data_IF_333854629616
#
_entry.id   IF_333854629616
#
_cell.length_a   1.000
_cell.length_b   1.000
_cell.length_c   1.000
_cell.angle_alpha   90.00
_cell.angle_beta   90.00
_cell.angle_gamma   90.00
#
_symmetry.space_group_name_H-M   'P 1'
#
loop_
_entity.id
_entity.type
_entity.pdbx_description
1 polymer ?
#
# COMPACT_ATOMS: atom_id res chain seq x y z
N UNK A 1 35.15 -11.73 -9.40
CA UNK A 1 35.02 -10.56 -8.90
C UNK A 1 33.38 -10.40 -9.07
N UNK A 2 32.63 -11.12 -10.72
CA UNK A 2 31.02 -10.62 -10.60
C UNK A 2 30.14 -11.49 -9.55
N UNK A 3 30.88 -12.68 -9.20
CA UNK A 3 29.61 -13.41 -8.05
C UNK A 3 29.71 -12.75 -6.62
N UNK A 4 30.97 -11.79 -6.25
CA UNK A 4 30.78 -12.04 -4.88
C UNK A 4 29.70 -10.39 -4.92
N UNK A 5 29.80 -9.25 -6.09
CA UNK A 5 28.44 -8.57 -6.21
C UNK A 5 27.52 -9.09 -6.61
N UNK A 6 26.99 -9.89 -6.75
CA UNK A 6 25.62 -10.96 -7.22
C UNK A 6 25.13 -11.19 -6.01
N UNK A 7 25.98 -11.59 -5.09
CA UNK A 7 25.74 -11.97 -3.80
C UNK A 7 25.32 -11.10 -2.64
N UNK A 8 26.56 -10.30 -2.48
CA UNK A 8 26.04 -9.06 -1.50
C UNK A 8 24.72 -8.07 -2.38
N UNK A 9 24.82 -8.25 -3.60
CA UNK A 9 23.23 -7.58 -3.91
C UNK A 9 21.80 -8.49 -3.60
N UNK A 10 22.31 -10.15 -3.63
CA UNK A 10 20.90 -10.74 -3.08
C UNK A 10 20.75 -10.73 -1.60
N UNK A 11 21.89 -10.19 -1.16
CA UNK A 11 21.84 -9.70 0.52
C UNK A 11 21.08 -9.02 0.53
N UNK A 12 21.15 -7.81 0.13
CA UNK A 12 20.34 -6.50 0.21
C UNK A 12 18.89 -6.55 0.16
N UNK A 13 18.91 -7.19 -1.35
CA UNK A 13 17.31 -7.20 -1.55
C UNK A 13 16.55 -8.07 -0.65
N UNK A 14 17.11 -8.94 0.07
CA UNK A 14 16.96 -9.85 0.92
C UNK A 14 16.63 -9.62 2.52
N UNK A 15 17.40 -8.59 2.90
CA UNK A 15 17.02 -7.41 3.76
C UNK A 15 16.22 -6.45 3.66
N UNK A 16 16.03 -5.68 2.89
CA UNK A 16 14.63 -5.02 2.03
C UNK A 16 13.38 -5.56 2.50
N UNK A 17 13.61 -7.04 2.17
CA UNK A 17 12.54 -7.80 2.12
C UNK A 17 11.39 -7.89 3.73
N UNK A 18 12.99 -8.50 4.47
CA UNK A 18 12.54 -8.12 5.73
C UNK A 18 12.31 -7.30 6.16
N UNK A 19 12.64 -5.84 6.35
CA UNK A 19 12.67 -4.35 6.50
C UNK A 19 10.94 -4.04 6.20
N UNK A 20 10.51 -4.65 4.75
CA UNK A 20 9.37 -4.59 4.27
C UNK A 20 7.99 -5.14 5.36
N UNK A 21 8.79 -6.58 5.44
CA UNK A 21 8.09 -7.14 6.01
C UNK A 21 7.77 -7.27 7.81
N UNK A 22 8.61 -6.77 8.17
CA UNK A 22 9.06 -6.03 9.43
C UNK A 22 7.86 -4.57 10.04
N UNK A 23 8.00 -4.10 9.15
CA UNK A 23 7.19 -2.54 9.01
C UNK A 23 6.08 -3.11 9.01
N UNK A 24 5.80 -4.05 7.75
CA UNK A 24 3.62 -3.97 7.57
C UNK A 24 3.67 -4.86 8.75
N UNK A 25 3.74 -5.56 9.31
CA UNK A 25 3.43 -6.64 10.59
C UNK A 25 3.85 -5.70 11.84
N UNK A 26 4.27 -4.35 12.14
CA UNK A 26 4.57 -4.01 13.25
C UNK A 26 3.26 -2.48 13.18
N UNK A 27 3.03 -2.05 11.82
CA UNK A 27 1.97 -1.25 11.85
C UNK A 27 0.60 -1.36 11.88
N UNK A 28 0.49 -3.07 11.38
CA UNK A 28 -0.72 -3.85 11.17
C UNK A 28 -0.66 -4.05 12.61
N UNK A 29 -0.17 -4.72 13.40
CA UNK A 29 -0.53 -4.96 14.94
C UNK A 29 -0.53 -3.98 15.55
N UNK A 30 0.08 -2.37 15.34
CA UNK A 30 -0.88 -0.95 15.51
C UNK A 30 -1.93 -0.48 15.39
N UNK A 31 -2.63 -1.40 14.66
CA UNK A 31 -3.81 -0.59 13.50
C UNK A 31 -4.56 -1.59 14.44
N UNK A 32 -4.26 -3.19 14.53
CA UNK A 32 -5.39 -4.13 15.39
C UNK A 32 -5.74 -3.56 16.67
N UNK A 33 -4.04 -3.12 17.21
CA UNK A 33 -4.65 -2.30 18.65
C UNK A 33 -5.22 -1.57 18.91
N UNK A 34 -5.16 -0.52 18.24
CA UNK A 34 -6.40 0.52 18.06
C UNK A 34 -7.54 0.79 18.03
N UNK A 35 -7.52 -0.22 16.47
CA UNK A 35 -8.91 -0.21 15.89
C UNK A 35 -9.77 -1.85 16.56
N UNK A 36 -9.02 -2.54 17.35
CA UNK A 36 -9.79 -3.64 16.97
C UNK A 36 -9.58 -4.43 18.99
N UNK A 37 -8.46 -4.09 19.81
CA UNK A 37 -8.53 -4.19 21.20
C UNK A 37 -8.74 -3.24 21.95
N UNK A 38 -8.75 -1.76 21.45
CA UNK A 38 -9.34 -0.72 22.33
C UNK A 38 -10.86 -0.70 22.58
N UNK A 39 -11.68 -0.86 21.54
CA UNK A 39 -13.07 -1.30 21.45
C UNK A 39 -13.75 -2.61 21.94
N UNK A 40 -12.88 -3.52 22.26
CA UNK A 40 -13.27 -4.67 22.98
C UNK A 40 -13.20 -4.44 24.55
N UNK A 41 -12.17 -3.75 24.32
CA UNK A 41 -12.05 -3.64 26.83
C UNK A 41 -13.11 -2.44 26.58
N UNK A 42 -13.25 -1.07 25.94
CA UNK A 42 -14.37 -0.43 26.20
C UNK A 42 -15.80 -1.67 26.19
N UNK A 43 -16.15 -2.27 25.36
CA UNK A 43 -17.25 -2.77 25.32
C UNK A 43 -17.16 -4.07 26.48
N UNK A 44 -16.24 -4.92 26.65
CA UNK A 44 -15.70 -5.33 27.99
C UNK A 44 -15.98 -5.00 29.24
N UNK A 45 -16.35 -3.55 29.20
CA UNK A 45 -16.06 -2.74 30.64
C UNK A 45 -17.31 -1.98 30.26
N UNK A 46 -18.23 -1.80 29.36
CA UNK A 46 -19.51 -0.48 29.30
C UNK A 46 -20.17 -1.74 29.57
N UNK A 47 -21.07 -1.38 30.51
CA UNK A 47 -22.59 -1.73 31.32
C UNK A 47 -23.64 -1.96 30.47
N UNK A 48 -23.68 -0.86 29.27
CA UNK A 48 -24.97 -0.67 28.44
C UNK A 48 -24.54 -1.28 26.81
N UNK A 49 -25.02 -1.83 26.12
CA UNK A 49 -24.30 -2.02 24.97
C UNK A 49 -24.60 -0.22 23.99
N UNK A 50 -25.83 0.29 24.22
CA UNK A 50 -25.89 1.14 23.79
C UNK A 50 -24.81 2.66 23.52
N UNK A 51 -23.59 2.30 24.36
CA UNK A 51 -22.76 3.53 23.97
C UNK A 51 -21.15 3.29 22.92
N UNK A 52 -21.69 2.17 22.66
CA UNK A 52 -20.54 1.73 21.50
C UNK A 52 -21.00 2.06 19.96
N UNK A 53 -21.61 3.28 19.93
CA UNK A 53 -22.26 3.71 18.46
C UNK A 53 -21.36 3.10 17.27
N UNK A 54 -22.17 1.73 16.87
CA UNK A 54 -21.81 1.46 15.99
C UNK A 54 -21.40 2.17 14.32
N UNK A 55 -21.80 4.00 14.55
CA UNK A 55 -21.65 4.83 13.71
C UNK A 55 -20.15 5.07 14.10
N UNK A 56 -19.54 4.77 15.20
CA UNK A 56 -18.10 5.66 15.28
C UNK A 56 -17.27 4.81 14.72
N UNK A 57 -17.33 3.16 15.15
CA UNK A 57 -16.78 2.38 14.32
C UNK A 57 -16.78 2.26 12.94
N UNK A 58 -17.52 2.30 12.43
CA UNK A 58 -18.05 2.52 10.66
C UNK A 58 -17.26 3.71 10.64
N UNK A 59 -17.43 5.00 11.09
CA UNK A 59 -16.27 6.10 11.08
C UNK A 59 -15.08 6.36 10.86
N UNK A 60 -14.13 5.22 12.22
CA UNK A 60 -12.93 4.80 12.02
C UNK A 60 -12.57 3.95 11.05
N UNK A 61 -13.56 2.86 10.64
CA UNK A 61 -12.78 2.02 9.55
C UNK A 61 -13.53 2.18 8.33
N UNK A 62 -13.91 3.32 7.84
CA UNK A 62 -13.78 4.55 6.59
C UNK A 62 -12.72 5.03 6.46
N UNK A 63 -11.80 5.45 7.63
CA UNK A 63 -10.61 6.55 8.08
C UNK A 63 -9.49 5.43 7.99
N UNK A 64 -9.65 4.29 8.28
CA UNK A 64 -8.66 3.33 8.41
C UNK A 64 -8.84 2.64 7.21
N UNK A 65 -9.71 2.84 5.95
CA UNK A 65 -9.16 2.19 4.46
C UNK A 65 -8.17 2.37 4.08
N UNK A 66 -7.51 3.95 3.39
CA UNK A 66 -6.43 4.02 2.77
C UNK A 66 -5.48 3.54 3.61
N UNK A 67 -4.65 3.38 4.87
CA UNK A 67 -4.01 2.75 5.62
C UNK A 67 -3.47 1.46 5.02
N UNK A 68 -4.63 0.29 4.69
CA UNK A 68 -4.93 -0.92 4.03
C UNK A 68 -3.70 -0.68 2.41
N UNK A 69 -4.29 0.08 1.59
CA UNK A 69 -3.72 -0.06 0.49
C UNK A 69 -2.07 0.36 0.45
N UNK A 70 -1.62 1.21 1.41
CA UNK A 70 -0.51 2.08 1.41
C UNK A 70 0.28 0.64 1.89
N UNK A 71 -0.31 -0.03 3.09
CA UNK A 71 0.05 -1.82 3.39
C UNK A 71 1.57 -2.66 2.68
N UNK A 72 -0.52 -2.62 1.58
CA UNK A 72 -0.13 -3.42 0.64
C UNK A 72 0.70 -3.23 -0.22
N UNK A 73 1.36 -1.83 -0.53
CA UNK A 73 2.14 -1.03 -1.32
C UNK A 73 3.47 -1.83 -0.75
N UNK A 74 3.67 -1.21 0.30
CA UNK A 74 5.15 -1.59 0.91
C UNK A 74 5.05 -3.34 0.66
N UNK A 75 3.92 -4.07 1.17
CA UNK A 75 4.13 -5.18 1.53
C UNK A 75 4.62 -5.84 -0.49
N UNK A 76 3.68 -5.19 -1.31
CA UNK A 76 4.43 -5.97 -2.82
C UNK A 76 5.77 -5.94 -3.04
N UNK A 77 6.09 -3.92 -3.11
CA UNK A 77 7.55 -3.69 -2.95
C UNK A 77 8.66 -5.07 -2.19
N UNK A 78 8.32 -5.32 -0.74
CA UNK A 78 9.54 -6.23 -0.04
C UNK A 78 8.90 -7.92 -1.11
N UNK A 79 8.05 -7.77 -1.25
CA UNK A 79 7.87 -9.06 -2.08
C UNK A 79 8.54 -9.26 -3.25
N UNK A 80 8.52 -8.28 -3.70
CA UNK A 80 9.21 -8.32 -5.25
C UNK A 80 10.68 -8.51 -5.38
N UNK A 81 11.14 -7.48 -4.34
CA UNK A 81 13.03 -7.62 -3.87
C UNK A 81 13.14 -8.99 -3.07
N UNK A 82 12.22 -9.18 -2.51
CA UNK A 82 11.95 -11.32 -2.05
C UNK A 82 12.09 -12.12 -2.90
N UNK A 83 11.91 -11.88 -4.60
CA UNK A 83 11.93 -12.77 -5.16
C UNK A 83 13.20 -12.19 -6.51
N UNK A 84 13.81 -11.44 -6.17
CA UNK A 84 14.92 -10.38 -6.96
C UNK A 84 15.96 -11.55 -6.25
N UNK A 85 16.10 -11.48 -4.52
CA UNK A 85 17.21 -12.26 -4.01
C UNK A 85 17.29 -13.92 -4.31
N UNK A 86 16.23 -14.22 -4.84
CA UNK A 86 16.05 -15.68 -5.12
C UNK A 86 16.50 -16.04 -6.34
N UNK A 87 17.26 -15.08 -7.21
CA UNK A 87 17.12 -15.30 -8.57
C UNK A 87 16.26 -15.23 -9.57
N UNK A 88 15.32 -14.72 -9.53
CA UNK A 88 14.22 -14.19 -10.40
C UNK A 88 14.54 -13.56 -11.78
N UNK A 89 14.51 -13.24 -12.79
CA UNK A 89 14.41 -12.13 -13.47
C UNK A 89 13.85 -11.06 -12.97
N UNK A 90 14.80 -9.87 -13.22
CA UNK A 90 14.78 -8.77 -12.44
C UNK A 90 14.00 -7.82 -13.33
N UNK A 91 13.79 -7.76 -14.49
CA UNK A 91 13.18 -6.94 -15.11
C UNK A 91 11.23 -7.04 -15.04
N UNK A 92 11.19 -8.10 -15.45
CA UNK A 92 9.81 -8.48 -14.99
C UNK A 92 9.25 -8.77 -13.99
N UNK A 93 9.87 -8.78 -12.50
CA UNK A 93 9.55 -8.57 -11.60
C UNK A 93 9.45 -7.25 -10.76
N UNK A 94 10.66 -6.43 -11.14
CA UNK A 94 10.50 -4.93 -10.90
C UNK A 94 8.66 -4.59 -12.20
N UNK A 95 8.88 -4.55 -13.13
CA UNK A 95 7.40 -4.60 -13.89
C UNK A 95 6.43 -4.61 -13.14
N UNK A 96 6.30 -5.79 -13.01
CA UNK A 96 4.73 -6.07 -11.80
C UNK A 96 4.82 -5.79 -10.67
N UNK A 97 5.78 -5.56 -10.26
CA UNK A 97 5.75 -4.81 -8.88
C UNK A 97 5.53 -3.40 -9.00
N UNK A 98 6.23 -2.64 -9.71
CA UNK A 98 5.77 -0.72 -10.08
C UNK A 98 4.24 -0.88 -10.55
N UNK A 99 3.68 -1.88 -10.99
CA UNK A 99 2.31 -1.73 -11.44
C UNK A 99 1.46 -2.27 -10.54
N UNK A 100 1.68 -2.80 -9.68
CA UNK A 100 0.67 -3.60 -8.30
C UNK A 100 0.68 -2.56 -7.41
N UNK A 101 2.06 -1.87 -7.28
CA UNK A 101 2.32 -0.91 -6.22
C UNK A 101 1.88 0.32 -6.83
N UNK A 102 1.70 0.72 -8.12
CA UNK A 102 1.15 2.04 -8.50
C UNK A 102 -0.39 1.80 -8.83
N UNK A 103 -0.96 0.66 -8.89
CA UNK A 103 -2.50 0.22 -8.87
C UNK A 103 -2.71 0.87 -6.75
N UNK A 104 -2.57 0.01 -6.35
CA UNK A 104 -2.33 -0.08 -4.58
C UNK A 104 -2.25 1.57 -4.42
N UNK A 105 -1.18 2.48 -4.40
CA UNK A 105 -1.10 3.88 -4.36
C UNK A 105 -2.25 4.65 -4.85
N UNK A 106 -2.32 4.90 -5.94
CA UNK A 106 -3.55 5.12 -6.86
C UNK A 106 -4.37 4.58 -6.32
N UNK A 107 -5.44 3.87 -5.82
CA UNK A 107 -6.58 3.67 -5.29
C UNK A 107 -6.84 4.12 -3.98
N UNK A 108 -5.62 3.78 -3.41
CA UNK A 108 -5.78 5.09 -1.76
C UNK A 108 -5.93 6.15 -1.92
N UNK A 109 -5.07 6.56 -2.46
CA UNK A 109 -4.67 7.74 -2.84
C UNK A 109 -6.67 8.51 -3.71
N UNK A 110 -6.94 7.86 -4.11
CA UNK A 110 -8.25 8.51 -4.98
C UNK A 110 -9.29 7.75 -3.96
N UNK A 111 -9.41 6.61 -2.88
CA UNK A 111 -10.04 6.48 -2.02
C UNK A 111 -10.10 7.92 -1.23
N UNK A 112 -8.67 8.36 -0.43
CA UNK A 112 -8.60 9.38 0.96
C UNK A 112 -9.34 10.67 -0.23
N UNK A 113 -8.80 11.01 -1.17
CA UNK A 113 -8.77 12.55 -2.07
C UNK A 113 -10.83 12.49 -2.25
N UNK A 114 -10.95 10.97 -2.83
CA UNK A 114 -12.56 11.14 -3.10
C UNK A 114 -13.58 10.17 -2.14
N UNK A 115 -13.07 9.03 -1.99
CA UNK A 115 -14.03 8.42 -0.77
C UNK A 115 -14.22 9.04 0.36
N UNK A 116 -13.04 9.76 1.39
CA UNK A 116 -13.57 9.90 2.43
C UNK A 116 -13.86 11.68 2.65
N UNK A 117 -13.70 12.32 1.03
CA UNK A 117 -13.87 13.43 1.22
C UNK A 117 -15.75 13.71 0.80
N UNK A 118 -16.20 12.87 0.04
CA UNK A 118 -17.62 12.65 -0.19
C UNK A 118 -18.75 11.75 0.98
N UNK A 119 -17.79 11.14 1.28
CA UNK A 119 -18.48 10.29 2.76
C UNK A 119 -18.42 11.57 4.05
N UNK A 120 -17.82 11.92 4.02
CA UNK A 120 -18.06 13.72 4.90
C UNK A 120 -18.84 14.39 4.85
N UNK A 121 -19.13 14.58 2.85
CA UNK A 121 -19.54 15.55 2.79
C UNK A 121 -21.41 15.28 2.43
N UNK A 122 -21.90 13.84 2.79
CA UNK A 122 -23.09 13.12 2.46
C UNK A 122 -23.84 12.89 4.03
N UNK A 123 -22.55 12.70 5.08
CA UNK A 123 -22.83 12.37 6.17
C UNK A 123 -24.00 13.82 6.85
N UNK A 124 -23.30 15.18 6.38
CA UNK A 124 -23.89 16.45 7.21
C UNK A 124 -23.10 16.82 8.15
N UNK A 125 -21.89 16.27 8.37
CA UNK A 125 -21.08 16.35 9.68
C UNK A 125 -20.45 17.84 9.85
N UNK A 126 -21.22 18.74 10.15
CA UNK A 126 -20.92 20.30 10.86
C UNK A 126 -20.03 20.57 11.52
N UNK A 127 -19.27 19.68 12.30
CA UNK A 127 -18.35 19.95 13.37
C UNK A 127 -16.67 18.91 13.07
N UNK A 128 -16.42 18.07 12.28
CA UNK A 128 -15.11 17.93 11.61
C UNK A 128 -14.52 18.28 10.82
N UNK A 129 -13.06 19.08 11.10
CA UNK A 129 -12.79 20.11 9.97
C UNK A 129 -12.90 19.98 8.40
N UNK A 130 -14.15 20.78 7.86
CA UNK A 130 -14.38 21.21 6.20
C UNK A 130 -13.20 21.36 5.32
N UNK A 131 -12.10 20.60 5.75
CA UNK A 131 -10.47 20.73 5.06
C UNK A 131 -9.71 20.57 5.11
N UNK A 132 -10.08 18.70 5.70
CA UNK A 132 -8.58 17.26 5.45
C UNK A 132 -8.93 17.50 3.90
N UNK A 133 -8.36 18.30 3.20
CA UNK A 133 -7.97 18.01 1.69
C UNK A 133 -6.77 17.20 1.90
N UNK A 134 -6.62 15.93 1.31
CA UNK A 134 -5.56 15.29 1.80
C UNK A 134 -4.11 15.57 0.70
N UNK A 135 -3.61 16.26 0.81
CA UNK A 135 -2.60 16.50 0.37
C UNK A 135 -1.62 15.41 -0.07
N UNK A 136 -1.35 14.55 0.80
CA UNK A 136 -0.93 13.52 0.75
C UNK A 136 -1.32 12.47 -0.06
N UNK A 137 -2.74 12.62 0.30
CA UNK A 137 -3.59 11.51 -0.86
C UNK A 137 -3.59 11.78 -2.31
N UNK A 138 -3.76 13.10 -2.61
CA UNK A 138 -3.65 13.75 -4.15
C UNK A 138 -2.27 13.29 -4.34
N UNK A 139 -1.17 14.13 -3.73
CA UNK A 139 0.14 13.44 -4.60
C UNK A 139 0.52 11.97 -4.36
N UNK A 140 -0.21 11.27 -3.43
CA UNK A 140 0.14 9.59 -3.47
C UNK A 140 -0.48 8.91 -4.90
N UNK A 141 -1.79 9.49 -5.03
CA UNK A 141 -2.24 9.23 -6.07
C UNK A 141 -1.71 9.30 -7.64
N UNK A 142 -1.14 10.78 -7.67
CA UNK A 142 -0.60 11.02 -9.30
C UNK A 142 0.64 10.12 -9.21
N UNK A 143 1.74 10.03 -7.76
CA UNK A 143 3.09 8.45 -7.61
C UNK A 143 2.17 7.59 -8.50
N UNK A 144 1.66 7.02 -7.78
CA UNK A 144 0.64 5.50 -7.90
C UNK A 144 0.41 5.77 -9.19
N UNK A 145 -0.70 6.70 -9.94
CA UNK A 145 -0.47 6.39 -11.23
C UNK A 145 1.00 6.66 -12.18
N UNK A 146 1.58 7.46 -11.97
CA UNK A 146 3.05 7.35 -12.33
C UNK A 146 4.02 6.03 -12.67
N UNK A 147 3.69 5.61 -11.35
CA UNK A 147 4.26 4.00 -10.87
C UNK A 147 4.03 2.84 -11.82
N UNK A 148 2.45 2.75 -12.36
CA UNK A 148 1.59 2.26 -12.80
C UNK A 148 1.76 2.50 -14.51
N UNK A 149 2.06 3.61 -14.71
CA UNK A 149 2.38 3.54 -16.50
C UNK A 149 4.03 2.87 -16.71
N UNK A 150 5.33 3.42 -15.85
CA UNK A 150 6.33 2.78 -15.84
C UNK A 150 6.33 1.51 -15.78
N UNK A 151 5.72 0.62 -14.75
CA UNK A 151 5.63 -0.52 -15.00
C UNK A 151 4.82 -1.12 -16.64
N UNK A 152 3.69 -0.30 -17.16
CA UNK A 152 3.40 -0.89 -17.93
C UNK A 152 4.48 -0.31 -19.59
N UNK A 153 5.13 0.57 -19.65
CA UNK A 153 6.13 1.35 -20.71
C UNK A 153 7.18 -0.13 -20.29
N UNK A 154 7.75 -0.58 -19.30
CA UNK A 154 8.61 -1.51 -18.92
C UNK A 154 8.05 -3.02 -19.60
N UNK A 155 6.96 -3.37 -19.33
CA UNK A 155 6.71 -4.65 -19.89
C UNK A 155 6.38 -4.32 -21.27
N UNK A 156 6.17 -2.97 -21.95
CA UNK A 156 6.53 -2.70 -23.30
C UNK A 156 7.94 -3.14 -23.96
N UNK A 157 8.75 -2.64 -23.68
CA UNK A 157 10.24 -2.56 -23.90
C UNK A 157 10.74 -3.61 -23.48
N UNK A 158 10.22 -5.02 -22.81
CA UNK A 158 10.74 -5.90 -22.46
C UNK A 158 10.06 -7.40 -23.66
N UNK A 159 8.56 -6.91 -24.23
CA UNK A 159 8.07 -7.39 -25.52
C UNK A 159 8.95 -6.73 -26.61
N UNK A 160 9.12 -5.98 -27.01
CA UNK A 160 10.13 -5.06 -28.19
C UNK A 160 11.81 -5.28 -28.07
N UNK A 161 12.14 -6.01 -27.12
CA UNK A 161 13.22 -6.46 -27.16
C UNK A 161 13.47 -8.29 -27.11
N UNK A 162 12.27 -8.47 -27.08
CA UNK A 162 12.23 -10.46 -27.64
C UNK A 162 11.58 -10.13 -28.78
N UNK A 163 10.93 -9.23 -29.32
CA UNK A 163 10.85 -9.38 -31.01
C UNK A 163 12.16 -9.37 -31.27
N UNK A 164 12.70 -8.23 -30.89
CA UNK A 164 14.05 -7.84 -31.74
C UNK A 164 15.54 -9.03 -32.00
N UNK A 165 15.79 -9.91 -30.50
CA UNK A 165 15.99 -10.60 -30.53
C UNK A 165 15.50 -12.07 -31.05
N UNK A 166 14.31 -12.38 -31.56
CA UNK A 166 13.95 -13.08 -32.82
C UNK A 166 14.40 -12.72 -34.12
N UNK A 167 14.93 -11.66 -34.55
CA UNK A 167 15.29 -11.32 -35.75
C UNK A 167 16.55 -11.02 -36.33
N UNK A 168 17.54 -11.88 -35.23
CA UNK A 168 19.04 -12.13 -35.35
C UNK A 168 19.34 -13.30 -35.31
#
# INVERSE_FOLDING_TARGET
>A
MPTDDLARFRRLCGQFRWLAVFMVCSVSAIMVLMFVVAPAVTLSRAASPADVGLIDLVEKAIWATPTLFYLYAVWAIGSAMGKVSKGRLIQPTLARALRQVGIALGLGGLLSVFGITNISRLIGGSQGSFAYFDVAGMTLGMIGGALFLLGRVMDRAADIQAELDEMI
#
